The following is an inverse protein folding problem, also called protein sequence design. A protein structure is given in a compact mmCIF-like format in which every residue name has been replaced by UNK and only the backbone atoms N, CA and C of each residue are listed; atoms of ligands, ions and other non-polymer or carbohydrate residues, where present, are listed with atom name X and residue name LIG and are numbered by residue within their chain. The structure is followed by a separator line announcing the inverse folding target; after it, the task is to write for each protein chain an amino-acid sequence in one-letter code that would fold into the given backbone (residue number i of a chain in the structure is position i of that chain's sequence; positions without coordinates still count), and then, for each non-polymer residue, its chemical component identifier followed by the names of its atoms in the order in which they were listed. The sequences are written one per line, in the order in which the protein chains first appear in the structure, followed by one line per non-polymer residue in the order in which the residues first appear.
data_IF_908101492505
#
_entry.id   IF_908101492505
#
_cell.length_a   1.000
_cell.length_b   1.000
_cell.length_c   1.000
_cell.angle_alpha   90.00
_cell.angle_beta   90.00
_cell.angle_gamma   90.00
#
_symmetry.space_group_name_H-M   'P 1'
#
loop_
_entity.id
_entity.type
_entity.pdbx_description
1 polymer ?
#
# COMPACT_ATOMS: atom_id res chain seq x y z
N UNK A 1 13.13 16.52 0.06
CA UNK A 1 12.02 15.98 0.73
C UNK A 1 10.55 16.96 0.43
N UNK A 2 9.56 16.07 -0.26
CA UNK A 2 8.35 16.87 -0.69
C UNK A 2 7.47 17.16 1.00
N UNK A 3 6.75 18.56 0.87
CA UNK A 3 6.09 18.60 2.15
C UNK A 3 5.23 17.88 2.05
N UNK A 4 4.53 16.84 1.72
CA UNK A 4 3.77 15.67 1.95
C UNK A 4 4.62 14.88 2.65
N UNK A 5 5.88 14.27 2.13
CA UNK A 5 6.86 13.23 3.09
C UNK A 5 6.84 13.81 4.75
N UNK A 6 6.95 15.30 4.57
CA UNK A 6 7.37 15.48 5.87
C UNK A 6 6.20 15.23 6.85
N UNK A 7 4.48 15.97 6.29
CA UNK A 7 3.34 15.54 7.13
C UNK A 7 3.37 14.24 7.79
N UNK A 8 3.61 13.29 6.86
CA UNK A 8 3.58 11.89 7.18
C UNK A 8 4.57 11.27 8.17
N UNK A 9 5.92 11.82 8.32
CA UNK A 9 6.94 11.89 9.21
C UNK A 9 6.43 12.41 10.31
N UNK A 10 6.14 13.68 10.18
CA UNK A 10 5.44 14.50 11.78
C UNK A 10 4.46 13.35 12.25
N UNK A 11 3.20 12.99 11.65
CA UNK A 11 2.36 11.99 11.94
C UNK A 11 2.79 10.69 12.88
N UNK A 12 3.73 10.07 11.78
CA UNK A 12 5.00 9.01 12.52
C UNK A 12 5.23 9.15 13.65
N UNK A 13 6.05 10.47 14.12
CA UNK A 13 6.55 11.33 15.32
C UNK A 13 6.10 11.37 16.50
N UNK A 14 4.39 11.87 16.24
CA UNK A 14 3.62 12.35 16.86
C UNK A 14 2.78 11.14 17.31
N UNK A 15 2.74 9.83 16.81
CA UNK A 15 1.54 8.46 17.35
C UNK A 15 0.64 9.21 16.70
N UNK A 16 0.16 9.80 15.72
CA UNK A 16 -1.16 10.23 15.39
C UNK A 16 -0.96 9.90 13.37
N UNK A 17 -1.28 8.73 13.31
CA UNK A 17 -1.05 8.42 12.19
C UNK A 17 -2.44 7.20 11.88
N UNK A 18 -3.49 7.22 12.59
CA UNK A 18 -4.76 6.85 12.17
C UNK A 18 -5.59 7.76 11.71
N UNK A 19 -5.83 7.37 10.45
CA UNK A 19 -6.90 7.66 9.98
C UNK A 19 -7.55 7.16 8.98
N UNK A 20 -8.81 7.39 9.30
CA UNK A 20 -10.31 7.03 8.79
C UNK A 20 -10.28 7.03 7.14
N UNK A 21 -10.71 6.07 6.63
CA UNK A 21 -11.18 5.91 5.39
C UNK A 21 -12.77 6.33 4.70
N UNK A 22 -12.52 6.85 4.10
CA UNK A 22 -13.90 7.37 3.78
C UNK A 22 -14.84 6.24 2.96
N UNK A 23 -16.15 6.21 3.61
CA UNK A 23 -17.49 4.57 3.01
C UNK A 23 -16.68 4.46 1.45
N UNK A 24 -17.05 5.49 0.87
CA UNK A 24 -17.01 5.91 -0.63
C UNK A 24 -15.31 5.21 -1.23
N UNK A 25 -14.50 5.34 -0.36
CA UNK A 25 -13.28 4.91 -1.48
C UNK A 25 -13.30 3.18 -1.22
N UNK A 26 -13.92 3.23 -0.28
CA UNK A 26 -14.06 1.43 0.49
C UNK A 26 -15.18 0.72 -0.69
N UNK A 27 -16.28 1.40 -1.14
CA UNK A 27 -16.89 1.15 -1.89
C UNK A 27 -16.64 1.24 -3.22
N UNK A 28 -15.75 1.87 -3.61
CA UNK A 28 -15.21 1.94 -4.96
C UNK A 28 -14.10 1.00 -5.38
N UNK A 29 -13.51 0.46 -4.47
CA UNK A 29 -12.54 -0.30 -4.15
C UNK A 29 -13.18 -2.21 -4.77
N UNK A 30 -13.84 -2.19 -3.43
CA UNK A 30 -14.26 -3.54 -2.78
C UNK A 30 -15.49 -4.21 -4.06
N UNK A 31 -15.97 -3.41 -4.63
CA UNK A 31 -16.94 -3.84 -5.33
C UNK A 31 -16.09 -4.75 -6.44
N UNK A 32 -15.03 -4.65 -6.65
CA UNK A 32 -14.08 -5.48 -7.50
C UNK A 32 -13.75 -6.86 -6.91
N UNK A 33 -14.07 -7.27 -5.70
CA UNK A 33 -13.83 -8.02 -4.97
C UNK A 33 -14.90 -9.11 -3.91
N UNK A 34 -16.30 -9.05 -4.49
CA UNK A 34 -17.14 -9.38 -4.11
C UNK A 34 -17.25 -10.85 -4.18
N UNK A 35 -17.03 -10.86 -5.33
CA UNK A 35 -16.79 -12.75 -6.11
C UNK A 35 -15.78 -13.29 -5.13
N UNK A 36 -15.18 -12.70 -4.90
CA UNK A 36 -13.76 -13.49 -3.66
C UNK A 36 -14.11 -13.44 -2.42
N UNK A 37 -15.18 -12.50 -1.96
CA UNK A 37 -15.46 -12.44 -0.38
C UNK A 37 -16.73 -13.74 -0.39
N UNK A 38 -17.19 -13.99 -0.74
CA UNK A 38 -18.41 -14.77 -1.14
C UNK A 38 -18.06 -15.77 -0.35
N UNK A 39 -18.65 -16.66 0.73
CA UNK A 39 -18.65 -17.44 1.69
C UNK A 39 -16.87 -17.68 2.51
N UNK A 40 -17.38 -16.24 2.78
CA UNK A 40 -15.60 -15.66 3.30
C UNK A 40 -16.08 -15.28 4.72
N UNK A 41 -14.85 -15.78 5.63
CA UNK A 41 -14.71 -14.68 6.73
C UNK A 41 -13.62 -13.83 6.81
N UNK A 42 -14.05 -12.46 6.58
CA UNK A 42 -13.79 -11.00 6.34
C UNK A 42 -13.07 -10.78 8.17
N UNK A 43 -11.92 -10.56 8.17
CA UNK A 43 -11.56 -9.98 8.95
C UNK A 43 -11.14 -8.35 9.04
N UNK A 44 -11.61 -7.27 9.57
CA UNK A 44 -11.35 -6.24 9.83
C UNK A 44 -10.19 -5.63 11.03
N UNK A 45 -8.90 -6.12 10.95
CA UNK A 45 -8.24 -6.09 12.22
C UNK A 45 -7.56 -4.38 12.25
N UNK A 46 -7.51 -3.37 12.79
CA UNK A 46 -7.30 -2.65 13.49
C UNK A 46 -8.56 -1.08 13.22
N UNK A 47 -9.21 -2.13 13.13
CA UNK A 47 -11.11 -1.74 12.78
C UNK A 47 -11.91 -1.53 13.75
N UNK A 48 -12.27 -0.12 14.93
CA UNK A 48 -13.17 -0.37 16.21
C UNK A 48 -13.84 -0.54 15.25
N UNK A 49 -15.16 -1.17 15.72
CA UNK A 49 -16.68 -1.59 15.36
C UNK A 49 -17.49 0.13 15.49
N UNK A 50 -17.11 0.60 16.35
CA UNK A 50 -18.06 1.71 16.36
C UNK A 50 -17.82 2.94 16.12
N UNK A 51 -16.72 2.83 15.07
CA UNK A 51 -15.88 3.74 13.81
C UNK A 51 -15.54 3.24 12.81
N UNK A 52 -15.55 1.86 12.55
CA UNK A 52 -14.60 1.77 11.26
C UNK A 52 -16.19 1.59 10.23
N UNK A 53 -15.36 2.81 9.21
CA UNK A 53 -16.51 2.29 7.74
C UNK A 53 -16.70 1.25 7.03
N UNK A 54 -15.16 0.28 7.11
CA UNK A 54 -14.78 -1.09 7.30
C UNK A 54 -16.27 -1.62 7.94
N UNK A 55 -16.03 -1.75 8.80
CA UNK A 55 -17.70 -2.45 9.49
C UNK A 55 -18.42 -2.39 8.53
N UNK A 56 -18.78 -0.96 8.76
CA UNK A 56 -20.22 0.04 8.51
C UNK A 56 -20.65 -1.27 6.78
N UNK A 57 -19.52 -0.82 6.21
CA UNK A 57 -19.79 -1.46 4.63
C UNK A 57 -19.91 -2.80 4.51
N UNK A 58 -19.16 -3.63 5.52
CA UNK A 58 -19.75 -5.18 5.41
C UNK A 58 -20.75 -5.16 5.90
N UNK A 59 -21.33 -4.91 6.84
CA UNK A 59 -22.70 -4.78 7.86
C UNK A 59 -23.78 -4.56 6.63
N UNK A 60 -23.58 -3.66 6.22
CA UNK A 60 -24.20 -3.16 5.06
C UNK A 60 -24.68 -3.85 3.70
N UNK A 61 -23.31 -4.68 3.24
CA UNK A 61 -23.37 -5.89 1.87
C UNK A 61 -23.37 -7.11 2.40
N UNK A 62 -23.79 -7.47 3.44
CA UNK A 62 -23.25 -8.66 4.56
C UNK A 62 -23.92 -9.74 2.97
N UNK A 63 -25.38 -9.74 2.93
CA UNK A 63 -26.18 -10.60 2.53
C UNK A 63 -25.50 -10.36 0.98
N UNK A 64 -25.17 -9.20 0.22
CA UNK A 64 -25.48 -9.16 -0.87
C UNK A 64 -23.91 -9.38 -1.50
N UNK A 65 -23.27 -9.66 -0.48
CA UNK A 65 -21.98 -9.93 -0.67
C UNK A 65 -21.87 -11.83 -0.70
N UNK A 66 -22.45 -12.21 0.12
CA UNK A 66 -22.97 -13.26 0.93
C UNK A 66 -21.72 -13.64 1.88
N UNK A 67 -21.03 -12.85 2.40
CA UNK A 67 -20.07 -13.56 3.69
C UNK A 67 -20.92 -14.07 4.73
N UNK A 68 -20.01 -15.12 4.81
CA UNK A 68 -19.79 -16.25 5.91
C UNK A 68 -19.60 -15.44 7.18
N UNK A 69 -18.88 -14.74 7.32
CA UNK A 69 -18.86 -13.87 8.87
C UNK A 69 -17.41 -12.70 8.46
N UNK A 70 -18.14 -11.42 9.47
CA UNK A 70 -17.36 -10.48 9.95
C UNK A 70 -16.78 -10.62 10.76
N UNK A 71 -15.59 -9.98 11.47
CA UNK A 71 -15.25 -10.03 12.56
C UNK A 71 -14.20 -8.83 12.55
N UNK A 72 -14.21 -8.27 13.84
CA UNK A 72 -13.19 -6.64 13.12
C UNK A 72 -12.47 -6.65 15.08
N UNK A 73 -11.27 -5.90 15.06
CA UNK A 73 -10.63 -5.37 15.95
C UNK A 73 -10.33 -4.27 15.95
N UNK A 74 -10.18 -4.05 17.21
CA UNK A 74 -9.78 -2.11 17.37
C UNK A 74 -8.61 -2.40 18.35
N UNK A 75 -7.38 -1.71 18.46
CA UNK A 75 -6.61 -1.06 19.46
C UNK A 75 -6.91 -0.06 20.31
N UNK A 76 -6.33 -0.45 21.62
CA UNK A 76 -6.46 0.73 22.48
C UNK A 76 -5.30 0.70 23.13
N UNK A 77 -4.74 2.16 23.24
CA UNK A 77 -3.42 3.05 24.00
C UNK A 77 -3.54 2.46 25.53
N UNK A 78 -4.55 2.52 26.27
CA UNK A 78 -4.85 2.35 27.58
C UNK A 78 -6.03 1.30 27.86
N UNK A 79 -6.19 0.50 27.32
CA UNK A 79 -7.06 -0.14 27.74
C UNK A 79 -7.20 -1.82 27.12
N UNK A 80 -8.29 -2.35 27.05
CA UNK A 80 -8.95 -3.67 26.37
C UNK A 80 -9.11 -3.15 25.18
N UNK A 81 -8.73 -3.95 23.70
CA UNK A 81 -9.00 -3.82 22.13
C UNK A 81 -10.27 -3.91 22.27
N UNK A 82 -10.85 -3.49 21.70
CA UNK A 82 -12.43 -3.91 21.32
C UNK A 82 -12.31 -4.76 19.90
N UNK A 83 -13.41 -6.16 19.90
CA UNK A 83 -13.89 -7.14 19.39
C UNK A 83 -15.09 -7.10 18.77
N UNK A 84 -15.63 -7.30 17.86
CA UNK A 84 -17.37 -7.43 17.35
C UNK A 84 -16.98 -8.63 16.07
N UNK A 85 -17.96 -9.67 15.99
CA UNK A 85 -18.48 -10.93 14.89
C UNK A 85 -19.79 -10.27 14.70
N UNK A 86 -19.78 -10.54 13.22
CA UNK A 86 -21.50 -10.51 12.73
C UNK A 86 -21.37 -11.72 12.04
N UNK A 87 -22.78 -12.76 11.55
CA UNK A 87 -22.94 -13.82 11.15
C UNK A 87 -23.85 -13.53 10.00
N UNK A 88 -24.70 -12.17 9.81
CA UNK A 88 -25.71 -12.21 9.06
C UNK A 88 -26.71 -12.06 10.10
N UNK A 89 -26.56 -12.54 11.18
CA UNK A 89 -27.81 -12.43 12.02
C UNK A 89 -27.72 -11.79 13.15
N UNK A 90 -26.82 -12.34 14.00
CA UNK A 90 -26.71 -11.70 15.08
C UNK A 90 -25.48 -11.18 15.38
N UNK A 91 -24.98 -10.00 15.86
CA UNK A 91 -24.00 -9.13 15.87
C UNK A 91 -23.89 -9.15 17.58
N UNK A 92 -22.40 -9.70 17.59
CA UNK A 92 -21.36 -9.68 18.86
C UNK A 92 -21.03 -8.68 19.57
N UNK A 93 -20.76 -8.16 20.17
CA UNK A 93 -19.61 -7.11 20.53
C UNK A 93 -18.87 -7.67 22.03
N UNK A 94 -17.65 -6.80 21.88
CA UNK A 94 -17.05 -6.97 23.25
C UNK A 94 -15.67 -6.71 23.36
N UNK A 95 -14.89 -7.03 24.46
CA UNK A 95 -13.42 -6.64 24.58
C UNK A 95 -12.44 -7.67 24.90
N UNK A 96 -11.23 -7.66 23.97
CA UNK A 96 -10.26 -8.10 24.17
C UNK A 96 -9.75 -8.65 25.60
N UNK A 97 -8.60 -9.68 25.60
CA UNK A 97 -8.16 -9.58 27.01
C UNK A 97 -7.12 -8.97 26.93
N UNK A 98 -6.28 -8.87 25.76
CA UNK A 98 -4.98 -7.66 25.25
C UNK A 98 -5.95 -6.07 24.93
N UNK A 99 -5.06 -5.50 24.67
CA UNK A 99 -4.87 -4.05 23.92
C UNK A 99 -5.09 -4.04 22.06
N UNK A 100 -5.79 -5.02 21.86
CA UNK A 100 -5.66 -5.71 20.29
C UNK A 100 -4.85 -4.99 19.07
N UNK A 101 -3.20 -5.41 19.70
CA UNK A 101 -2.49 -4.99 18.92
C UNK A 101 -2.38 -6.06 17.48
N UNK A 102 -2.33 -5.68 16.47
CA UNK A 102 -2.70 -5.90 15.27
C UNK A 102 -1.68 -7.53 14.86
N UNK A 103 -0.84 -7.58 15.38
CA UNK A 103 0.63 -7.91 15.60
C UNK A 103 0.32 -9.45 16.58
N UNK A 104 0.02 -8.73 18.01
CA UNK A 104 0.00 -9.58 18.89
C UNK A 104 -0.50 -10.73 18.50
N UNK A 105 -0.57 -11.65 20.01
CA UNK A 105 -1.07 -13.18 19.76
C UNK A 105 -2.15 -13.53 19.90
N UNK A 106 -3.24 -12.67 20.58
CA UNK A 106 -4.82 -12.62 20.58
C UNK A 106 -4.98 -12.34 18.91
N UNK A 107 -4.51 -11.16 18.43
CA UNK A 107 -5.16 -11.29 16.82
C UNK A 107 -4.64 -11.92 15.77
N UNK A 108 -3.63 -12.60 16.55
CA UNK A 108 -2.84 -13.59 15.62
C UNK A 108 -4.17 -14.87 15.89
N UNK A 109 -4.58 -15.46 16.70
CA UNK A 109 -5.48 -16.76 16.63
C UNK A 109 -6.75 -16.20 15.83
N UNK A 110 -6.96 -14.82 15.90
CA UNK A 110 -8.12 -14.83 15.20
C UNK A 110 -8.01 -14.42 13.59
N UNK A 111 -6.79 -14.02 13.38
CA UNK A 111 -6.29 -13.83 11.82
C UNK A 111 -6.35 -15.43 11.68
N UNK A 112 -5.89 -16.01 12.25
CA UNK A 112 -5.72 -17.52 11.59
C UNK A 112 -7.02 -18.44 10.85
N UNK A 113 -8.15 -17.93 12.09
CA UNK A 113 -9.84 -18.22 11.37
C UNK A 113 -10.09 -16.99 10.25
N UNK A 114 -10.23 -16.37 9.85
CA UNK A 114 -10.25 -15.47 8.56
C UNK A 114 -9.49 -16.01 7.33
N UNK A 115 -10.48 -15.86 6.46
CA UNK A 115 -9.88 -16.24 5.03
C UNK A 115 -9.36 -14.31 4.48
N UNK A 116 -9.87 -13.98 4.94
CA UNK A 116 -9.71 -12.11 4.18
C UNK A 116 -9.33 -11.02 4.92
N UNK A 117 -8.62 -10.55 4.87
CA UNK A 117 -8.25 -9.31 5.80
C UNK A 117 -8.58 -8.52 5.00
N UNK A 118 -9.53 -6.96 5.34
CA UNK A 118 -9.43 -6.00 5.36
C UNK A 118 -9.41 -4.73 5.94
N UNK A 119 -8.34 -3.96 5.37
CA UNK A 119 -8.42 -2.74 6.66
C UNK A 119 -7.49 -1.63 6.19
N UNK A 120 -7.65 -0.44 7.12
CA UNK A 120 -6.65 0.32 6.76
C UNK A 120 -5.68 0.07 8.30
N UNK A 121 -4.60 -0.59 8.59
CA UNK A 121 -3.69 -0.52 9.06
C UNK A 121 -3.02 0.36 9.50
N UNK A 122 -2.07 0.92 10.96
CA UNK A 122 -1.70 2.21 10.91
C UNK A 122 -0.53 2.39 9.89
N UNK A 123 0.11 3.17 9.34
CA UNK A 123 1.34 3.06 8.32
C UNK A 123 2.83 2.71 8.52
N UNK A 124 2.58 3.46 10.02
CA UNK A 124 3.88 2.94 10.96
C UNK A 124 3.89 1.00 10.92
N UNK A 125 2.85 0.53 10.90
CA UNK A 125 2.92 -0.81 11.03
C UNK A 125 3.20 -1.16 9.79
N UNK A 126 2.75 -0.63 8.41
CA UNK A 126 2.05 -1.11 6.94
C UNK A 126 3.39 -2.83 6.94
N UNK A 127 4.47 -2.48 6.80
CA UNK A 127 5.31 -3.23 6.40
C UNK A 127 5.57 -4.67 7.49
N UNK A 128 5.59 -4.37 8.73
CA UNK A 128 5.61 -5.69 9.62
C UNK A 128 4.42 -6.24 9.45
N UNK A 129 3.53 -5.83 9.20
CA UNK A 129 1.98 -5.98 8.78
C UNK A 129 1.30 -6.81 7.74
N UNK A 130 2.20 -6.49 6.67
CA UNK A 130 2.40 -6.73 5.42
C UNK A 130 2.81 -8.67 5.38
N UNK A 131 4.06 -8.79 6.05
CA UNK A 131 5.10 -9.52 5.95
C UNK A 131 4.37 -10.87 7.07
N UNK A 132 3.51 -10.36 7.89
CA UNK A 132 2.75 -11.06 8.93
C UNK A 132 1.99 -11.91 8.10
N UNK A 133 1.01 -10.99 7.38
CA UNK A 133 -0.14 -11.86 6.77
C UNK A 133 0.33 -12.67 5.55
N UNK A 134 1.43 -12.16 5.17
CA UNK A 134 1.88 -12.96 4.12
C UNK A 134 2.66 -14.82 5.06
N UNK A 135 3.13 -14.08 5.95
CA UNK A 135 3.44 -15.64 6.51
C UNK A 135 1.99 -16.03 7.35
N UNK A 136 1.02 -15.50 7.59
CA UNK A 136 0.12 -16.71 7.90
C UNK A 136 -0.87 -17.26 6.49
N UNK A 137 -0.55 -16.66 5.41
CA UNK A 137 -0.92 -17.30 3.83
C UNK A 137 -2.10 -16.45 3.80
N UNK A 138 -2.95 -15.63 4.48
CA UNK A 138 -3.51 -14.62 4.60
C UNK A 138 -4.13 -14.01 3.05
N UNK A 139 -5.28 -14.28 2.59
CA UNK A 139 -5.51 -13.07 1.27
C UNK A 139 -6.00 -11.87 2.38
N UNK A 140 -5.39 -10.66 1.54
CA UNK A 140 -5.88 -9.14 1.59
C UNK A 140 -6.31 -8.18 0.79
N UNK A 141 -6.78 -7.17 1.52
CA UNK A 141 -6.86 -5.81 0.82
C UNK A 141 -6.74 -4.59 1.84
N UNK A 142 -5.76 -4.45 1.31
CA UNK A 142 -5.19 -3.48 2.74
C UNK A 142 -4.88 -1.64 1.71
N UNK A 143 -5.33 -0.70 2.83
CA UNK A 143 -4.29 0.82 2.24
C UNK A 143 -3.38 1.00 2.67
N UNK A 144 -2.66 1.49 1.81
CA UNK A 144 -1.00 1.62 2.21
C UNK A 144 -0.33 2.81 1.01
N UNK A 145 0.93 3.53 1.54
CA UNK A 145 1.64 4.66 0.92
C UNK A 145 1.89 4.11 -0.58
N UNK A 146 2.18 4.32 -1.57
CA UNK A 146 2.58 3.76 -2.72
C UNK A 146 4.12 3.93 -2.86
N UNK A 147 4.81 4.59 -1.49
CA UNK A 147 6.22 4.64 -2.09
C UNK A 147 6.67 3.15 -0.93
N UNK A 148 5.58 2.28 -0.43
CA UNK A 148 5.71 0.93 -0.07
C UNK A 148 6.46 -0.36 -0.86
N UNK A 149 6.13 0.31 -2.20
CA UNK A 149 6.90 -0.69 -2.99
C UNK A 149 8.17 -0.80 -3.05
N UNK A 150 8.85 0.42 -2.43
CA UNK A 150 10.28 0.61 -2.77
C UNK A 150 10.83 -0.33 -1.43
N UNK A 151 10.25 -0.71 -0.05
CA UNK A 151 10.32 -1.31 0.88
C UNK A 151 10.98 -2.53 0.36
N UNK A 152 12.04 -2.99 1.14
CA UNK A 152 12.92 -3.93 0.92
C UNK A 152 11.69 -5.07 1.58
N UNK A 153 11.12 -5.20 2.28
CA UNK A 153 10.28 -6.08 3.19
C UNK A 153 8.79 -6.36 1.86
N UNK A 154 9.27 -5.58 1.00
CA UNK A 154 7.41 -5.35 0.61
C UNK A 154 7.91 -6.22 -1.08
N UNK A 155 8.85 -5.06 -1.71
CA UNK A 155 9.06 -5.31 -2.90
C UNK A 155 9.64 -6.92 -3.60
N UNK A 156 10.55 -7.67 -2.56
CA UNK A 156 10.30 -9.21 -2.92
C UNK A 156 8.72 -9.80 -3.27
N UNK A 157 7.65 -9.08 -2.97
CA UNK A 157 6.58 -9.72 -3.27
C UNK A 157 5.48 -9.15 -4.43
N UNK A 158 6.58 -8.00 -4.55
CA UNK A 158 5.87 -7.72 -5.80
C UNK A 158 6.51 -8.19 -6.95
N UNK A 159 8.28 -8.16 -6.36
CA UNK A 159 8.89 -9.05 -7.78
C UNK A 159 8.48 -10.10 -8.19
N UNK A 160 8.20 -11.06 -6.81
CA UNK A 160 7.60 -12.31 -7.07
C UNK A 160 6.12 -12.56 -7.67
N UNK A 161 5.34 -11.67 -8.22
CA UNK A 161 3.95 -11.06 -8.34
C UNK A 161 3.17 -11.96 -7.42
N UNK A 162 3.41 -11.81 -6.29
CA UNK A 162 2.44 -12.47 -5.01
C UNK A 162 1.81 -11.05 -4.59
N UNK A 163 2.11 -10.15 -4.45
CA UNK A 163 1.31 -9.01 -4.19
C UNK A 163 1.36 -7.87 -5.15
N UNK A 164 0.07 -7.08 -5.41
CA UNK A 164 0.09 -6.14 -6.36
C UNK A 164 -0.85 -4.55 -5.86
N UNK A 165 -0.70 -3.56 -6.18
CA UNK A 165 -1.67 -2.71 -5.89
C UNK A 165 -3.19 -2.76 -6.19
N UNK A 166 -3.86 -2.43 -6.00
CA UNK A 166 -5.27 -2.21 -6.19
C UNK A 166 -6.47 -1.66 -7.61
N UNK A 167 -6.71 -0.99 -7.41
CA UNK A 167 -7.44 -0.32 -8.76
C UNK A 167 -7.72 1.25 -8.03
N UNK A 168 -7.77 1.72 -7.29
CA UNK A 168 -8.53 2.41 -7.02
C UNK A 168 -7.70 3.51 -6.05
N UNK A 169 -7.28 4.80 -6.09
CA UNK A 169 -6.49 5.41 -5.17
C UNK A 169 -7.26 5.88 -4.32
N UNK A 170 -6.73 6.37 -3.34
CA UNK A 170 -7.37 7.02 -1.44
C UNK A 170 -6.82 8.13 -1.77
N UNK A 171 -7.80 9.31 -1.38
CA UNK A 171 -7.51 10.45 -1.32
C UNK A 171 -7.55 11.47 -0.03
N UNK A 172 -8.73 10.82 0.40
CA UNK A 172 -9.17 11.76 0.99
C UNK A 172 -9.60 10.88 2.74
N UNK A 173 -8.62 11.34 3.66
CA UNK A 173 -8.84 10.80 4.72
C UNK A 173 -9.51 12.08 6.10
N UNK A 174 -10.30 11.20 7.11
CA UNK A 174 -10.76 11.49 8.16
C UNK A 174 -9.84 11.80 9.28
N UNK A 175 -9.37 12.79 9.86
CA UNK A 175 -8.48 12.95 10.90
C UNK A 175 -9.56 12.34 12.25
N UNK A 176 -9.06 11.69 13.55
CA UNK A 176 -9.34 12.04 14.48
C UNK A 176 -10.58 12.92 15.10
N UNK A 177 -9.91 14.28 14.45
CA UNK A 177 -10.41 15.38 14.80
C UNK A 177 -11.59 16.21 13.95
N UNK A 178 -11.89 15.17 13.04
CA UNK A 178 -13.00 15.47 12.25
C UNK A 178 -12.29 16.29 11.05
N UNK A 179 -11.19 16.43 10.90
CA UNK A 179 -10.59 17.03 9.32
C UNK A 179 -10.42 16.55 8.16
N UNK A 180 -10.55 16.29 7.07
CA UNK A 180 -10.46 15.73 5.80
C UNK A 180 -8.80 16.24 5.69
N UNK A 181 -8.16 15.41 5.81
CA UNK A 181 -6.76 15.35 5.12
C UNK A 181 -6.20 14.91 4.04
N UNK A 182 -6.13 15.65 2.89
CA UNK A 182 -5.54 14.96 1.24
C UNK A 182 -3.85 14.42 1.55
N UNK A 183 -4.29 12.95 0.98
CA UNK A 183 -3.03 12.32 0.04
C UNK A 183 -2.81 11.83 -1.11
N UNK A 184 -1.49 12.39 -2.03
CA UNK A 184 -1.15 12.01 -3.33
C UNK A 184 -1.03 10.61 -3.51
N UNK A 185 -0.21 9.81 -2.40
CA UNK A 185 0.42 8.99 -2.69
C UNK A 185 -0.06 7.54 -1.76
N UNK A 186 -1.60 7.40 -1.69
CA UNK A 186 -2.07 6.15 -1.04
C UNK A 186 -2.93 5.55 -1.82
N UNK A 187 -2.77 4.12 -1.92
CA UNK A 187 -3.54 3.04 -2.76
C UNK A 187 -4.00 1.72 -1.94
N UNK A 188 -4.55 0.99 -2.62
CA UNK A 188 -4.34 -0.42 -1.98
C UNK A 188 -4.04 -1.37 -2.44
N UNK A 189 -3.56 -2.10 -1.68
CA UNK A 189 -2.35 -3.32 -1.95
C UNK A 189 -3.22 -4.50 -1.72
N UNK A 190 -3.21 -5.88 -2.26
CA UNK A 190 -3.70 -7.00 -2.25
C UNK A 190 -3.18 -7.90 -2.94
N UNK A 191 -3.36 -9.35 -2.87
CA UNK A 191 -2.79 -10.28 -3.34
C UNK A 191 -4.21 -11.66 -3.50
N UNK A 192 -5.09 -10.62 -3.75
CA UNK A 192 -6.69 -10.92 -4.65
C UNK A 192 -6.67 -10.48 -6.02
N UNK A 193 -6.35 -11.43 -7.03
CA UNK A 193 -6.93 -11.02 -8.47
C UNK A 193 -8.15 -10.05 -8.83
N UNK A 194 -8.04 -9.08 -9.76
CA UNK A 194 -8.62 -7.79 -10.36
C UNK A 194 -8.81 -8.01 -11.55
N UNK A 195 -9.83 -7.18 -12.38
CA UNK A 195 -9.90 -7.06 -13.51
C UNK A 195 -8.74 -6.76 -14.39
N UNK A 196 -8.30 -5.72 -13.91
CA UNK A 196 -6.71 -4.36 -14.06
C UNK A 196 -5.52 -5.06 -13.95
N UNK A 197 -5.44 -6.46 -13.07
CA UNK A 197 -3.69 -6.65 -12.93
C UNK A 197 -3.41 -6.78 -13.83
N UNK A 198 -3.95 -7.59 -15.03
CA UNK A 198 -3.30 -8.38 -16.48
C UNK A 198 -4.00 -7.32 -17.98
N UNK A 199 -4.65 -6.32 -17.51
CA UNK A 199 -4.95 -5.68 -18.54
C UNK A 199 -3.47 -5.15 -19.72
N UNK A 200 -3.43 -5.73 -20.64
CA UNK A 200 -2.59 -5.57 -21.79
C UNK A 200 -3.14 -3.91 -22.04
N UNK A 201 -1.35 -3.12 -21.72
CA UNK A 201 -1.32 -1.66 -22.71
C UNK A 201 -1.69 -1.38 -23.77
N UNK A 202 -2.85 -0.44 -23.89
CA UNK A 202 -3.74 -0.20 -25.48
C UNK A 202 -2.65 0.68 -25.80
N UNK A 203 -1.65 0.29 -26.58
CA UNK A 203 -0.52 1.31 -27.32
C UNK A 203 -0.63 1.61 -28.29
N UNK A 204 -1.77 2.66 -28.55
CA UNK A 204 -2.39 3.07 -29.92
C UNK A 204 -1.44 3.43 -30.60
N UNK A 205 0.28 3.39 -30.79
CA UNK A 205 1.41 3.89 -31.40
C UNK A 205 2.21 2.20 -31.13
N UNK A 206 2.70 1.78 -31.89
CA UNK A 206 3.38 0.95 -31.94
C UNK A 206 5.42 1.52 -32.24
N UNK A 207 6.30 1.43 -31.28
CA UNK A 207 7.98 1.81 -31.72
C UNK A 207 7.90 1.88 -33.40
N UNK A 208 8.40 2.93 -34.09
CA UNK A 208 9.11 2.96 -35.62
C UNK A 208 10.25 3.84 -35.33
N UNK A 209 11.04 2.88 -35.84
CA UNK A 209 12.73 3.28 -35.67
C UNK A 209 12.81 4.80 -36.46
N UNK A 210 11.95 5.27 -37.82
CA UNK A 210 11.61 5.73 -38.58
C UNK A 210 10.85 7.67 -37.87
N UNK A 211 10.09 7.40 -36.92
CA UNK A 211 9.44 8.11 -36.07
C UNK A 211 10.41 9.06 -35.16
N UNK A 212 11.51 8.29 -34.70
CA UNK A 212 12.34 8.82 -33.41
C UNK A 212 13.53 9.23 -34.15
N UNK A 213 14.04 10.32 -33.51
CA UNK A 213 15.23 11.09 -34.19
C UNK A 213 16.45 10.15 -33.54
N UNK A 214 17.51 9.60 -34.83
CA UNK A 214 18.37 8.88 -34.13
C UNK A 214 19.75 10.27 -33.89
N UNK A 215 20.70 9.85 -32.64
CA UNK A 215 21.55 10.96 -32.40
C UNK A 215 22.68 9.84 -33.00
N UNK A 216 23.20 11.12 -34.41
CA UNK A 216 24.35 10.61 -35.05
C UNK A 216 25.81 10.71 -33.64
N UNK A 217 25.52 11.85 -32.98
CA UNK A 217 26.70 12.13 -32.19
C UNK A 217 27.16 11.16 -31.13
N UNK A 218 25.68 10.84 -30.55
CA UNK A 218 26.00 10.05 -29.24
C UNK A 218 24.82 9.00 -29.26
N UNK A 219 25.69 7.36 -30.02
CA UNK A 219 25.01 6.38 -29.98
C UNK A 219 24.43 5.34 -28.81
N UNK A 220 24.98 6.04 -27.33
CA UNK A 220 24.37 5.26 -25.90
C UNK A 220 23.13 6.00 -26.48
N UNK A 221 22.31 7.37 -26.58
CA UNK A 221 20.66 7.03 -26.99
C UNK A 221 20.25 6.06 -27.62
N UNK A 222 20.48 5.44 -28.51
CA UNK A 222 19.91 5.10 -29.40
C UNK A 222 20.09 3.26 -29.14
N UNK A 223 20.39 2.86 -28.17
CA UNK A 223 20.49 1.56 -27.36
C UNK A 223 19.23 1.39 -26.51
N UNK A 224 18.31 0.54 -26.12
CA UNK A 224 17.65 -0.22 -25.44
C UNK A 224 18.16 -0.64 -23.97
N UNK A 225 19.39 -1.11 -23.57
CA UNK A 225 19.58 -0.89 -22.58
C UNK A 225 21.18 -0.69 -22.30
N UNK A 226 21.10 -0.02 -21.32
CA UNK A 226 22.89 0.61 -20.31
C UNK A 226 23.82 -0.30 -20.82
N UNK A 227 24.14 -1.51 -21.17
CA UNK A 227 25.10 -2.26 -21.13
C UNK A 227 25.27 -2.57 -22.75
N UNK A 228 24.81 -1.85 -23.53
CA UNK A 228 24.75 -1.66 -25.28
C UNK A 228 25.03 -0.20 -25.44
N UNK A 229 25.68 0.38 -24.34
CA UNK A 229 25.98 1.58 -24.49
C UNK A 229 27.32 1.57 -24.97
N UNK A 230 27.77 1.86 -25.98
CA UNK A 230 29.26 1.72 -26.66
C UNK A 230 30.25 2.72 -25.17
N UNK A 231 31.46 2.15 -25.34
CA UNK A 231 32.30 2.64 -23.92
C UNK A 231 33.09 4.23 -24.38
N UNK A 232 33.11 4.13 -25.67
CA UNK A 232 33.49 5.40 -26.65
C UNK A 232 32.60 6.49 -26.77
N UNK A 233 31.34 6.14 -25.86
CA UNK A 233 30.15 7.34 -26.00
C UNK A 233 29.69 7.83 -24.82
N UNK A 234 30.74 7.62 -23.61
CA UNK A 234 30.97 8.68 -22.35
C UNK A 234 31.10 9.96 -22.78
N UNK A 235 30.34 10.89 -22.17
CA UNK A 235 30.57 12.43 -22.69
C UNK A 235 31.83 12.96 -21.75
N UNK A 236 32.78 13.14 -22.30
CA UNK A 236 33.36 14.35 -21.44
C UNK A 236 32.80 15.51 -20.89
N UNK A 237 32.53 15.35 -19.86
CA UNK A 237 31.91 16.64 -19.51
C UNK A 237 32.60 17.70 -18.63
N UNK A 238 33.51 18.14 -18.66
CA UNK A 238 34.37 19.35 -18.19
C UNK A 238 33.50 20.01 -17.51
N UNK A 239 33.53 19.54 -15.80
CA UNK A 239 32.92 20.35 -14.73
C UNK A 239 33.41 21.19 -14.48
N UNK A 240 33.12 22.42 -14.26
CA UNK A 240 33.73 23.95 -13.77
C UNK A 240 34.22 23.33 -12.22
N UNK A 241 35.45 23.48 -11.93
CA UNK A 241 35.60 23.25 -10.62
C UNK A 241 35.06 24.01 -9.11
N UNK A 242 34.09 25.16 -9.37
CA UNK A 242 32.99 25.11 -8.48
C UNK A 242 32.06 24.51 -8.51
N UNK A 243 31.72 23.70 -9.50
CA UNK A 243 30.22 22.83 -9.52
C UNK A 243 30.91 21.62 -9.10
N UNK A 244 32.23 20.91 -9.05
CA UNK A 244 32.86 19.91 -8.69
C UNK A 244 32.82 19.22 -7.49
N UNK A 245 33.21 21.39 -6.74
CA UNK A 245 33.39 20.86 -5.28
C UNK A 245 31.90 21.15 -4.55
N UNK A 246 30.99 21.63 -5.26
CA UNK A 246 29.45 21.89 -4.91
C UNK A 246 28.96 20.22 -4.89
N UNK A 247 29.44 19.17 -5.79
CA UNK A 247 28.65 18.14 -6.06
C UNK A 247 29.09 16.94 -5.08
N UNK A 248 30.84 16.97 -4.90
CA UNK A 248 31.81 16.54 -4.08
C UNK A 248 30.82 16.73 -2.57
N UNK A 249 30.39 17.72 -1.97
CA UNK A 249 29.97 18.32 -0.83
C UNK A 249 28.46 17.39 -0.62
N UNK A 250 28.18 17.26 -1.98
CA UNK A 250 26.64 16.46 -1.28
C UNK A 250 26.49 15.19 -1.95
N UNK A 251 27.76 14.16 -2.24
CA UNK A 251 27.65 13.17 -2.91
C UNK A 251 28.75 12.34 -2.19
N UNK A 252 29.87 13.22 -1.79
CA UNK A 252 31.11 12.85 -0.83
C UNK A 252 32.05 11.95 -1.72
N UNK A 253 32.54 10.65 -1.13
CA UNK A 253 33.56 10.12 -1.97
C UNK A 253 32.39 9.27 -3.20
N UNK A 254 31.56 9.30 -3.57
CA UNK A 254 30.73 8.12 -4.36
C UNK A 254 30.73 8.96 -5.21
N UNK A 255 31.01 10.02 -5.43
CA UNK A 255 31.42 10.52 -6.98
C UNK A 255 31.99 10.25 -7.47
N UNK A 256 31.93 8.77 -8.48
CA UNK A 256 33.20 8.48 -9.62
C UNK A 256 32.83 9.27 -11.03
N UNK A 257 34.20 9.99 -10.63
CA UNK A 257 34.46 10.48 -12.37
C UNK A 257 35.34 10.14 -13.00
N UNK A 258 34.68 9.12 -14.07
CA UNK A 258 35.73 8.11 -15.16
C UNK A 258 36.65 9.64 -15.74
N UNK A 259 37.88 9.44 -15.60
CA UNK A 259 38.97 10.04 -16.13
C UNK A 259 39.13 9.25 -17.60
#
# INVERSE_FOLDING_TARGET
MTKENAALTRARKQKNDEFYTQKKDIENELIHYHHHLKDKIVYCNCDDYRKSKFVEYFMENFEKIGLKKLISTGFSKDGQGTYSEYDGTVFKTGFLSGNGDALGEECTDILKQADVVVTNCPFSLFRKYISHLMKYGKKFIIIGSMNAITYKEIFPYIKNNELWMGINWVKDFIQPNGEVKKFGNICWYTNIGHSRRNTELDLYKKYSADEYPKYDNYLGFNVNKVADIPVDDFIDIEIPDEEYEKWKKVYGDDLIILE
#
